data_IF_253692797996
#
_entry.id   IF_253692797996
#
_cell.length_a   1.000
_cell.length_b   1.000
_cell.length_c   1.000
_cell.angle_alpha   90.00
_cell.angle_beta   90.00
_cell.angle_gamma   90.00
#
_symmetry.space_group_name_H-M   'P 1'
#
loop_
_entity.id
_entity.type
_entity.pdbx_description
1 polymer ?
#
# COMPACT_ATOMS: atom_id res chain seq x y z
N UNK A 1 -48.93 22.52 -45.53
CA UNK A 1 -47.26 23.09 -45.43
C UNK A 1 -47.41 23.72 -44.42
N UNK A 2 -46.67 23.22 -43.24
CA UNK A 2 -45.64 23.68 -41.98
C UNK A 2 -44.49 22.89 -41.90
N UNK A 3 -43.52 22.97 -42.04
CA UNK A 3 -42.05 22.40 -41.70
C UNK A 3 -41.80 21.67 -40.27
N UNK A 4 -42.35 20.58 -39.96
CA UNK A 4 -41.58 20.44 -39.39
C UNK A 4 -40.06 20.43 -38.78
N UNK A 5 -40.02 21.86 -37.28
CA UNK A 5 -38.70 21.98 -37.10
C UNK A 5 -38.22 20.68 -36.84
N UNK A 6 -37.00 20.23 -37.39
CA UNK A 6 -35.97 19.21 -36.79
C UNK A 6 -35.45 19.20 -35.94
N UNK A 7 -35.09 19.22 -34.27
CA UNK A 7 -34.07 19.49 -33.36
C UNK A 7 -33.44 19.16 -33.52
N UNK A 8 -32.36 20.00 -33.89
CA UNK A 8 -30.80 19.45 -34.69
C UNK A 8 -30.15 19.61 -33.13
N UNK A 9 -29.88 18.34 -32.34
CA UNK A 9 -29.14 18.20 -31.68
C UNK A 9 -27.63 19.07 -31.52
N UNK A 10 -27.91 20.08 -30.74
CA UNK A 10 -26.82 21.25 -30.23
C UNK A 10 -25.42 20.22 -30.13
N UNK A 11 -24.35 21.52 -30.58
CA UNK A 11 -22.99 20.90 -30.43
C UNK A 11 -23.26 20.92 -28.63
N UNK A 12 -23.47 21.90 -28.15
CA UNK A 12 -23.71 21.70 -26.18
C UNK A 12 -23.78 20.85 -25.65
N UNK A 13 -25.01 19.94 -26.68
CA UNK A 13 -25.85 19.00 -26.15
C UNK A 13 -24.60 17.57 -26.45
N UNK A 14 -23.95 17.53 -27.13
CA UNK A 14 -23.08 16.50 -27.98
C UNK A 14 -22.12 16.73 -27.07
N UNK A 15 -21.23 18.00 -26.44
CA UNK A 15 -20.18 18.00 -25.47
C UNK A 15 -20.49 17.54 -24.05
N UNK A 16 -21.87 18.03 -23.88
CA UNK A 16 -22.17 17.84 -22.35
C UNK A 16 -22.67 16.41 -22.15
N UNK A 17 -22.82 16.04 -22.88
CA UNK A 17 -23.17 14.33 -23.12
C UNK A 17 -21.80 13.43 -22.99
N UNK A 18 -20.67 13.96 -23.85
CA UNK A 18 -19.28 13.66 -23.61
C UNK A 18 -18.37 13.82 -22.12
N UNK A 19 -18.85 14.55 -21.76
CA UNK A 19 -18.48 15.18 -20.35
C UNK A 19 -18.92 13.77 -19.47
N UNK A 20 -20.70 14.34 -19.14
CA UNK A 20 -21.05 13.58 -18.61
C UNK A 20 -20.52 11.57 -18.60
N UNK A 21 -20.44 11.08 -19.94
CA UNK A 21 -19.92 9.53 -20.26
C UNK A 21 -18.27 9.51 -19.41
N UNK A 22 -17.57 10.67 -20.19
CA UNK A 22 -16.26 10.66 -19.44
C UNK A 22 -16.36 10.28 -18.02
N UNK A 23 -17.00 10.97 -16.86
CA UNK A 23 -17.73 10.96 -15.89
C UNK A 23 -17.62 9.96 -15.31
N UNK A 24 -18.76 9.17 -16.04
CA UNK A 24 -19.34 7.93 -15.43
C UNK A 24 -18.31 6.73 -15.86
N UNK A 25 -17.41 6.92 -16.89
CA UNK A 25 -16.63 5.96 -17.32
C UNK A 25 -15.32 5.90 -16.19
N UNK A 26 -14.67 7.33 -16.09
CA UNK A 26 -13.69 7.37 -14.37
C UNK A 26 -14.36 6.71 -13.12
N UNK A 27 -15.82 6.93 -12.92
CA UNK A 27 -16.39 6.24 -11.55
C UNK A 27 -16.60 4.62 -12.11
N UNK A 28 -16.63 4.44 -13.21
CA UNK A 28 -16.96 2.99 -13.61
C UNK A 28 -15.37 2.06 -12.95
N UNK A 29 -14.38 3.20 -13.39
CA UNK A 29 -12.60 2.22 -13.12
C UNK A 29 -12.60 2.60 -11.38
N UNK A 30 -12.92 3.67 -10.84
CA UNK A 30 -12.15 3.77 -10.02
C UNK A 30 -13.94 2.48 -9.07
N UNK A 31 -14.56 2.26 -9.38
CA UNK A 31 -15.09 1.24 -8.34
C UNK A 31 -14.65 -0.08 -8.89
N UNK A 32 -13.91 -0.38 -10.14
CA UNK A 32 -13.66 -1.65 -10.14
C UNK A 32 -12.22 -2.22 -9.85
N UNK A 33 -11.39 -0.76 -9.56
CA UNK A 33 -10.19 -0.63 -8.26
C UNK A 33 -10.40 -1.04 -7.11
N UNK A 34 -11.27 -0.09 -6.39
CA UNK A 34 -11.78 -0.16 -5.11
C UNK A 34 -12.32 -1.81 -5.02
N UNK A 35 -12.70 -2.57 -5.95
CA UNK A 35 -13.48 -3.72 -5.97
C UNK A 35 -12.59 -4.72 -5.95
N UNK A 36 -11.55 -4.77 -6.88
CA UNK A 36 -10.51 -5.20 -6.93
C UNK A 36 -9.68 -5.29 -5.83
N UNK A 37 -8.99 -3.98 -4.80
CA UNK A 37 -8.38 -3.51 -3.68
C UNK A 37 -9.06 -4.17 -2.50
N UNK A 38 -10.31 -4.18 -2.53
CA UNK A 38 -11.25 -4.96 -1.58
C UNK A 38 -10.93 -6.14 -1.10
N UNK A 39 -11.20 -6.73 -2.93
CA UNK A 39 -11.10 -8.51 -2.66
C UNK A 39 -9.93 -9.20 -2.49
N UNK A 40 -8.67 -7.65 -2.33
CA UNK A 40 -7.42 -8.43 -2.52
C UNK A 40 -7.39 -8.50 -0.80
N UNK A 41 -7.68 -7.02 0.14
CA UNK A 41 -7.46 -6.83 1.24
C UNK A 41 -8.07 -7.95 2.19
N UNK A 42 -9.47 -8.32 1.49
CA UNK A 42 -9.81 -9.43 2.41
C UNK A 42 -9.32 -10.98 2.38
N UNK A 43 -8.69 -10.92 1.20
CA UNK A 43 -7.85 -12.57 0.70
C UNK A 43 -6.54 -12.26 1.51
N UNK A 44 -5.45 -11.15 1.83
CA UNK A 44 -4.82 -10.89 2.42
C UNK A 44 -4.98 -10.51 3.79
N UNK A 45 -6.10 -10.55 4.52
CA UNK A 45 -6.66 -10.08 5.79
C UNK A 45 -6.16 -11.19 6.80
N UNK A 46 -5.51 -12.56 6.40
CA UNK A 46 -4.68 -12.66 7.27
C UNK A 46 -3.27 -12.61 7.38
N UNK A 47 -2.47 -12.33 6.23
CA UNK A 47 -1.31 -12.24 6.19
C UNK A 47 -1.39 -11.00 6.94
N UNK A 48 -1.67 -9.79 5.89
CA UNK A 48 -1.70 -8.62 6.99
C UNK A 48 -1.90 -8.36 8.97
N UNK A 49 -2.87 -9.24 9.52
CA UNK A 49 -2.94 -9.30 10.70
C UNK A 49 -1.78 -10.33 11.12
N UNK A 50 -0.95 -11.37 10.65
CA UNK A 50 -0.18 -11.94 11.14
C UNK A 50 1.16 -10.89 10.71
N UNK A 51 1.38 -10.10 9.46
CA UNK A 51 2.63 -9.19 9.59
C UNK A 51 2.17 -7.95 11.00
N UNK A 52 1.26 -7.68 10.86
CA UNK A 52 1.42 -6.90 12.12
C UNK A 52 1.50 -7.47 13.32
N UNK A 53 0.63 -8.57 13.72
CA UNK A 53 1.19 -9.26 14.72
C UNK A 53 2.92 -9.29 14.86
N UNK A 54 3.53 -10.11 13.79
CA UNK A 54 4.79 -10.18 13.68
C UNK A 54 5.60 -8.70 14.23
N UNK A 55 5.44 -7.78 13.36
CA UNK A 55 5.72 -6.06 13.68
C UNK A 55 5.88 -5.78 15.11
N UNK A 56 4.70 -6.34 15.90
CA UNK A 56 4.45 -5.65 16.92
C UNK A 56 5.36 -6.51 17.85
N UNK A 57 5.58 -7.79 17.83
CA UNK A 57 6.11 -8.88 18.30
C UNK A 57 7.66 -8.46 18.17
N UNK A 58 8.07 -8.13 17.26
CA UNK A 58 9.79 -7.78 16.71
C UNK A 58 9.85 -6.36 17.70
N UNK A 59 8.86 -5.17 17.74
CA UNK A 59 8.90 -4.07 18.21
C UNK A 59 9.54 -4.31 19.95
N UNK A 60 8.64 -5.22 20.26
CA UNK A 60 8.49 -5.38 21.96
C UNK A 60 9.94 -6.12 22.13
N UNK A 61 10.46 -7.07 21.08
CA UNK A 61 11.86 -8.05 21.31
C UNK A 61 13.00 -7.12 21.16
N UNK A 62 12.78 -6.13 20.70
CA UNK A 62 14.12 -5.26 20.29
C UNK A 62 13.99 -3.95 21.44
N UNK A 63 13.33 -3.98 21.90
CA UNK A 63 12.58 -3.03 23.31
C UNK A 63 13.77 -3.88 24.30
N UNK A 64 12.88 -4.87 24.13
CA UNK A 64 13.57 -5.74 25.73
C UNK A 64 14.71 -6.14 25.16
N UNK A 65 15.64 -6.45 23.86
CA UNK A 65 17.32 -6.21 23.72
C UNK A 65 17.81 -5.19 24.28
N UNK A 66 17.36 -3.87 23.84
CA UNK A 66 17.94 -2.58 24.21
C UNK A 66 17.69 -2.56 25.45
N UNK A 67 17.13 -2.61 26.39
CA UNK A 67 17.30 -2.52 27.68
C UNK A 67 17.83 -3.84 27.98
N UNK A 68 17.62 -4.65 27.92
CA UNK A 68 19.24 -5.98 28.38
C UNK A 68 20.32 -4.76 28.19
N UNK A 69 20.36 -4.73 26.72
CA UNK A 69 21.89 -4.54 26.79
C UNK A 69 22.51 -3.45 27.14
N UNK A 70 21.35 -2.42 27.64
CA UNK A 70 21.33 -0.92 28.69
C UNK A 70 21.60 -1.62 29.84
N UNK A 71 21.43 -2.01 30.61
CA UNK A 71 21.24 -2.48 32.08
C UNK A 71 22.94 -3.38 31.76
N UNK A 72 23.07 -4.30 31.11
CA UNK A 72 24.35 -4.84 30.80
C UNK A 72 25.43 -3.96 31.15
N UNK A 73 25.53 -2.67 29.87
CA UNK A 73 26.65 -2.08 30.15
C UNK A 73 26.90 -0.78 31.31
N UNK A 74 25.56 -0.66 31.42
CA UNK A 74 25.37 0.09 32.90
C UNK A 74 26.65 -0.32 34.25
N UNK A 75 26.99 -1.81 33.95
CA UNK A 75 27.52 -2.27 34.61
C UNK A 75 28.75 -1.57 35.39
N UNK A 76 29.59 -1.33 33.85
CA UNK A 76 30.90 -0.87 33.37
C UNK A 76 30.87 0.64 32.82
N UNK A 77 29.90 1.46 32.54
CA UNK A 77 29.44 2.68 32.67
C UNK A 77 28.77 3.45 32.85
N UNK A 78 28.27 3.28 34.24
CA UNK A 78 26.96 3.67 34.80
C UNK A 78 25.32 3.71 34.17
N UNK A 79 24.52 4.18 34.76
CA UNK A 79 23.30 3.68 34.40
C UNK A 79 22.94 4.90 32.99
N UNK A 80 23.24 5.92 32.85
CA UNK A 80 23.15 6.90 31.92
C UNK A 80 23.86 6.90 30.49
N UNK A 81 25.61 6.07 30.53
CA UNK A 81 26.38 5.71 30.01
C UNK A 81 25.93 4.35 29.14
N UNK A 82 25.10 3.47 29.65
CA UNK A 82 24.79 2.49 29.29
C UNK A 82 23.93 2.50 28.22
N UNK A 83 22.66 3.32 28.83
CA UNK A 83 21.57 4.16 28.00
C UNK A 83 21.98 4.60 26.85
N UNK A 84 22.88 5.51 26.95
CA UNK A 84 23.49 6.34 25.41
C UNK A 84 23.64 5.51 24.62
N UNK A 85 24.48 4.22 24.96
CA UNK A 85 25.51 3.19 24.06
C UNK A 85 24.24 2.45 24.00
N UNK A 86 23.39 2.08 24.34
CA UNK A 86 22.49 1.27 23.48
C UNK A 86 21.77 2.01 22.83
N UNK A 87 21.17 3.52 23.24
CA UNK A 87 20.52 3.73 22.06
C UNK A 87 21.32 4.38 20.95
N UNK A 88 22.41 4.70 20.86
CA UNK A 88 23.30 5.05 19.42
C UNK A 88 23.76 3.70 18.69
N UNK A 89 23.52 2.46 19.40
CA UNK A 89 23.89 1.09 18.90
C UNK A 89 22.18 0.79 18.62
N UNK A 90 21.26 1.11 18.81
CA UNK A 90 19.53 1.09 18.42
C UNK A 90 19.34 1.60 17.07
N UNK A 91 20.10 2.97 17.19
CA UNK A 91 20.34 3.89 16.18
C UNK A 91 20.84 3.36 14.84
N UNK A 92 22.00 3.09 15.55
CA UNK A 92 22.87 2.19 14.01
C UNK A 92 22.41 1.71 12.95
N UNK A 93 21.36 0.55 13.98
CA UNK A 93 20.89 -0.48 13.53
C UNK A 93 19.79 -0.15 12.27
N UNK A 94 18.45 0.63 13.51
CA UNK A 94 17.25 1.20 12.66
C UNK A 94 17.95 2.00 11.38
N UNK A 95 18.94 2.95 11.49
CA UNK A 95 19.32 3.17 10.30
C UNK A 95 19.68 2.54 8.66
N UNK A 96 20.95 0.93 9.64
CA UNK A 96 20.83 0.63 8.47
C UNK A 96 19.71 -0.39 7.66
N UNK A 97 18.98 -0.69 8.76
CA UNK A 97 17.41 -1.31 8.21
C UNK A 97 16.58 -0.33 7.59
N UNK A 98 16.72 0.64 7.92
CA UNK A 98 16.10 1.85 6.70
C UNK A 98 16.34 1.47 5.47
N UNK A 99 17.68 2.26 5.54
CA UNK A 99 18.85 2.03 4.25
C UNK A 99 18.77 0.88 3.80
N UNK A 100 18.73 -0.34 4.17
CA UNK A 100 18.38 -1.49 3.02
C UNK A 100 16.84 -1.60 2.54
N UNK A 101 15.61 -1.22 3.82
CA UNK A 101 14.52 -1.36 3.10
C UNK A 101 14.39 -0.33 1.71
N UNK A 102 15.11 0.60 1.93
CA UNK A 102 14.74 1.93 0.85
C UNK A 102 15.52 1.41 -0.32
N UNK A 103 16.43 0.45 -0.35
CA UNK A 103 17.10 0.25 -1.49
C UNK A 103 16.39 -1.00 -1.99
N UNK A 104 15.34 -1.90 -1.57
CA UNK A 104 14.66 -3.02 -1.72
C UNK A 104 13.53 -2.66 -2.53
N UNK A 105 13.14 -1.64 -1.83
CA UNK A 105 11.56 -0.80 -2.51
C UNK A 105 11.32 -1.06 -3.96
N UNK A 106 10.74 -2.48 -4.84
CA UNK A 106 10.74 -2.72 -6.04
C UNK A 106 9.27 -1.36 -6.11
N UNK A 107 10.07 -0.34 -7.23
CA UNK A 107 8.70 -0.26 -8.10
C UNK A 107 8.07 -1.00 -8.59
N UNK A 108 6.61 -1.13 -7.64
CA UNK A 108 5.29 -1.93 -7.43
C UNK A 108 4.61 -1.81 -9.07
N UNK A 109 5.44 -3.03 -10.04
CA UNK A 109 5.30 -3.07 -11.19
C UNK A 109 3.60 -4.00 -11.61
N UNK A 110 2.97 -2.93 -12.22
CA UNK A 110 1.52 -3.52 -12.01
C UNK A 110 1.63 -4.89 -12.55
N UNK A 111 0.54 -5.85 -11.95
CA UNK A 111 0.06 -7.26 -12.23
C UNK A 111 0.03 -7.36 -14.27
N UNK A 112 0.96 -8.34 -13.93
CA UNK A 112 1.00 -9.57 -15.22
C UNK A 112 -0.65 -10.15 -15.21
N UNK A 113 -1.05 -9.15 -16.02
CA UNK A 113 -2.89 -9.86 -16.41
C UNK A 113 -2.93 -10.96 -16.29
N UNK A 114 -3.63 -11.76 -15.41
CA UNK A 114 -3.88 -12.98 -15.17
C UNK A 114 -4.56 -13.33 -16.72
N UNK A 115 -3.62 -14.78 -17.60
CA UNK A 115 -3.81 -14.75 -18.54
C UNK A 115 -4.98 -15.31 -18.72
N UNK A 116 -6.17 -15.68 -19.80
CA UNK A 116 -7.06 -15.80 -19.41
C UNK A 116 -7.11 -18.07 -19.32
N UNK A 117 -7.39 -18.51 -17.89
CA UNK A 117 -7.30 -19.80 -18.18
C UNK A 117 -8.01 -20.68 -18.76
N UNK A 118 -7.40 -21.65 -19.44
CA UNK A 118 -7.60 -22.07 -21.22
C UNK A 118 -9.15 -22.84 -21.28
N UNK A 119 -9.82 -22.77 -19.94
CA UNK A 119 -11.24 -23.48 -19.84
C UNK A 119 -12.11 -22.66 -20.43
N UNK A 120 -11.39 -21.47 -20.90
CA UNK A 120 -12.56 -20.70 -22.24
C UNK A 120 -11.96 -20.24 -23.69
N UNK A 121 -11.05 -21.37 -24.03
CA UNK A 121 -10.40 -20.99 -25.33
C UNK A 121 -11.30 -21.97 -26.07
N UNK A 122 -11.90 -23.20 -24.75
CA UNK A 122 -12.33 -24.40 -25.61
C UNK A 122 -14.00 -24.28 -25.45
N UNK A 123 -14.61 -23.82 -25.69
CA UNK A 123 -15.86 -23.00 -25.40
C UNK A 123 -16.36 -22.05 -27.09
#
# INVERSE_FOLDING_TARGET
>A
MAGAKEPGTSIGELFNRAVDQGGELIRAELAVYRRLAIRRALAARLAVALMLAGVLIALGSASALMIGFAIGLARFIGPVGGGIVAGLAGFLVAGLLVREGLKRLPTVAPPEEDEPTQAERDR
#
